data_IF_525843718208
#
_entry.id   IF_525843718208
#
_cell.length_a   1.000
_cell.length_b   1.000
_cell.length_c   1.000
_cell.angle_alpha   90.00
_cell.angle_beta   90.00
_cell.angle_gamma   90.00
#
_symmetry.space_group_name_H-M   'P 1'
#
loop_
_entity.id
_entity.type
_entity.pdbx_description
1 polymer ?
#
# COMPACT_ATOMS: atom_id res chain seq x y z
N UNK A 1 11.73 10.47 -21.11
CA UNK A 1 11.21 11.26 -20.01
C UNK A 1 11.22 10.07 -18.57
N UNK A 2 10.33 9.18 -19.11
CA UNK A 2 9.40 8.91 -18.12
C UNK A 2 10.51 7.62 -17.17
N UNK A 3 11.33 7.62 -17.81
CA UNK A 3 12.56 6.48 -17.18
C UNK A 3 13.44 7.46 -15.83
N UNK A 4 13.30 8.56 -15.72
CA UNK A 4 13.42 9.21 -14.40
C UNK A 4 13.95 8.37 -13.22
N UNK A 5 15.03 8.87 -12.54
CA UNK A 5 15.78 8.51 -10.84
C UNK A 5 14.12 8.26 -9.90
N UNK A 6 12.77 8.43 -10.76
CA UNK A 6 12.02 7.93 -10.11
C UNK A 6 10.75 6.67 -10.49
N UNK A 7 11.54 6.39 -11.96
CA UNK A 7 10.65 5.63 -12.64
C UNK A 7 10.57 3.97 -11.88
N UNK A 8 11.95 3.56 -10.82
CA UNK A 8 11.80 2.11 -10.37
C UNK A 8 10.38 2.50 -9.66
N UNK A 9 10.18 3.56 -8.59
CA UNK A 9 8.88 3.14 -7.97
C UNK A 9 7.70 3.19 -8.37
N UNK A 10 7.39 3.52 -9.87
CA UNK A 10 6.26 3.35 -10.82
C UNK A 10 6.11 1.80 -10.90
N UNK A 11 7.22 1.31 -11.52
CA UNK A 11 7.78 -0.01 -11.42
C UNK A 11 6.87 -1.01 -10.25
N UNK A 12 7.60 -0.42 -9.21
CA UNK A 12 7.32 -0.84 -7.88
C UNK A 12 5.85 -1.26 -6.85
N UNK A 13 4.98 -0.41 -7.96
CA UNK A 13 3.39 -0.46 -7.83
C UNK A 13 3.35 -1.20 -8.19
N UNK A 14 3.30 -2.23 -9.05
CA UNK A 14 3.21 -3.38 -9.76
C UNK A 14 3.22 -4.57 -8.36
N UNK A 15 4.21 -4.65 -7.78
CA UNK A 15 4.60 -5.72 -6.82
C UNK A 15 3.76 -5.35 -5.50
N UNK A 16 3.71 -4.01 -5.14
CA UNK A 16 2.80 -3.45 -3.90
C UNK A 16 1.59 -3.65 -4.52
N UNK A 17 1.29 -3.49 -5.27
CA UNK A 17 -0.21 -3.88 -5.46
C UNK A 17 -0.70 -5.19 -4.89
N UNK A 18 -0.25 -5.90 -5.84
CA UNK A 18 -0.49 -7.54 -5.59
C UNK A 18 -0.33 -7.98 -3.92
N UNK A 19 1.29 -7.65 -3.36
CA UNK A 19 0.86 -7.52 -1.91
C UNK A 19 0.07 -6.97 -1.35
N UNK A 20 -0.47 -6.57 -1.68
CA UNK A 20 -1.14 -5.72 -0.45
C UNK A 20 -2.51 -6.06 -0.53
N UNK A 21 -3.13 -6.67 -1.94
CA UNK A 21 -4.52 -7.37 -2.46
C UNK A 21 -3.93 -8.41 -1.55
N UNK A 22 -3.15 -9.43 -1.91
CA UNK A 22 -2.95 -10.58 -1.12
C UNK A 22 -3.25 -10.95 0.20
N UNK A 23 -2.83 -9.64 1.30
CA UNK A 23 -2.93 -9.30 2.30
C UNK A 23 -4.41 -9.23 3.05
N UNK A 24 -5.31 -8.12 2.20
CA UNK A 24 -6.46 -8.12 2.26
C UNK A 24 -7.50 -9.09 1.89
N UNK A 25 -7.13 -10.37 0.99
CA UNK A 25 -8.41 -11.23 1.21
C UNK A 25 -7.88 -11.77 2.11
N UNK A 26 -7.59 -12.13 3.48
CA UNK A 26 -7.04 -12.76 4.55
C UNK A 26 -8.53 -12.34 5.71
N UNK A 27 -9.04 -13.25 6.44
CA UNK A 27 -10.03 -12.79 7.09
C UNK A 27 -9.03 -11.72 8.19
N UNK A 28 -7.75 -11.76 8.79
CA UNK A 28 -7.33 -11.63 9.89
C UNK A 28 -6.68 -10.50 9.70
N UNK A 29 -6.93 -9.33 10.38
CA UNK A 29 -6.58 -7.62 10.08
C UNK A 29 -4.78 -7.91 10.47
N UNK A 30 -4.09 -8.68 10.94
CA UNK A 30 -2.63 -8.92 11.09
C UNK A 30 -2.07 -8.83 9.72
N UNK A 31 -2.90 -10.01 8.88
CA UNK A 31 -2.49 -9.98 7.40
C UNK A 31 -3.17 -9.17 6.23
N UNK A 32 -3.82 -7.94 6.82
CA UNK A 32 -4.15 -6.61 5.97
C UNK A 32 -2.66 -6.15 6.21
N UNK A 33 -2.57 -5.98 7.96
CA UNK A 33 -1.35 -5.02 7.59
C UNK A 33 -0.12 -5.63 7.33
N UNK A 34 0.38 -7.04 7.40
CA UNK A 34 1.33 -7.82 6.83
C UNK A 34 1.36 -7.83 5.14
N UNK A 35 0.20 -7.42 4.54
CA UNK A 35 0.48 -6.67 3.05
C UNK A 35 0.70 -5.96 2.48
N UNK A 36 -0.13 -4.73 3.19
CA UNK A 36 0.27 -3.42 3.21
C UNK A 36 1.69 -2.92 3.35
N UNK A 37 2.28 -3.88 4.66
CA UNK A 37 3.68 -3.62 4.67
C UNK A 37 4.87 -4.08 3.83
N UNK A 38 4.87 -5.26 3.21
CA UNK A 38 5.09 -6.26 2.60
C UNK A 38 5.10 -5.30 1.45
N UNK A 39 3.66 -4.99 0.78
CA UNK A 39 4.27 -4.04 -0.72
C UNK A 39 4.83 -2.90 -0.25
N UNK A 40 4.61 -2.10 0.59
CA UNK A 40 5.21 -1.17 0.59
C UNK A 40 6.90 -0.79 0.73
N UNK A 41 7.38 -2.39 1.29
CA UNK A 41 8.82 -2.66 1.18
C UNK A 41 9.41 -3.09 -0.03
N UNK A 42 8.35 -3.93 -0.81
CA UNK A 42 8.68 -4.27 -2.39
C UNK A 42 8.73 -2.69 -2.85
N UNK A 43 7.66 -1.62 -2.85
CA UNK A 43 7.85 -0.19 -3.58
C UNK A 43 9.40 0.26 -3.26
N UNK A 44 9.66 0.51 -1.78
CA UNK A 44 10.91 1.24 -2.07
C UNK A 44 11.70 0.29 -2.21
N UNK A 45 11.98 -1.30 -2.21
CA UNK A 45 13.57 -1.73 -2.80
C UNK A 45 13.35 -1.79 -4.40
N UNK A 46 12.31 -1.53 -4.77
CA UNK A 46 12.59 -1.47 -6.41
C UNK A 46 12.91 0.22 -6.66
N UNK A 47 12.45 1.06 -5.81
CA UNK A 47 12.61 2.40 -6.30
C UNK A 47 13.59 3.05 -5.61
N UNK A 48 14.32 2.56 -4.27
CA UNK A 48 16.00 3.00 -4.33
C UNK A 48 16.70 1.58 -4.86
N UNK A 49 16.72 0.94 -5.66
CA UNK A 49 17.61 -0.19 -6.30
C UNK A 49 17.99 0.84 -7.37
N UNK A 50 16.61 1.34 -8.38
CA UNK A 50 16.53 1.91 -9.28
C UNK A 50 17.20 3.40 -9.72
N UNK A 51 16.95 4.13 -8.22
CA UNK A 51 17.42 5.44 -7.98
C UNK A 51 19.07 5.19 -7.70
N UNK A 52 19.43 4.58 -7.02
CA UNK A 52 20.93 4.59 -7.13
C UNK A 52 21.24 3.77 -7.96
N UNK A 53 20.90 2.94 -9.09
CA UNK A 53 21.42 2.60 -10.28
C UNK A 53 21.25 3.71 -11.40
N UNK A 54 20.33 4.49 -11.26
CA UNK A 54 19.87 5.55 -12.22
C UNK A 54 20.83 7.04 -12.36
N UNK A 55 20.63 6.85 -10.71
CA UNK A 55 22.04 8.40 -10.24
C UNK A 55 23.13 7.89 -10.17
N UNK A 56 23.80 6.66 -9.80
CA UNK A 56 25.18 6.49 -9.33
C UNK A 56 25.01 6.95 -7.82
N UNK A 57 24.34 6.86 -7.06
CA UNK A 57 24.19 7.48 -5.60
C UNK A 57 24.10 6.10 -5.04
N UNK A 58 25.40 5.92 -3.72
CA UNK A 58 25.36 5.30 -2.90
C UNK A 58 24.00 4.80 -2.40
N UNK A 59 23.74 3.44 -1.89
CA UNK A 59 22.52 2.75 -1.84
C UNK A 59 22.00 3.63 -0.09
N UNK A 60 23.28 4.01 0.56
CA UNK A 60 22.41 5.01 1.59
C UNK A 60 22.09 5.93 1.04
N UNK A 61 22.53 6.69 0.37
CA UNK A 61 22.31 8.00 0.37
C UNK A 61 20.80 7.86 -0.67
N UNK A 62 20.59 6.68 -1.67
CA UNK A 62 19.37 6.66 -2.14
C UNK A 62 18.41 6.24 -1.63
N UNK A 63 18.86 5.71 -0.23
CA UNK A 63 17.68 5.71 0.81
C UNK A 63 17.03 6.61 1.68
N UNK A 64 18.30 7.54 2.37
CA UNK A 64 18.14 8.78 2.71
C UNK A 64 17.08 10.07 1.82
N UNK A 65 17.11 10.03 0.40
CA UNK A 65 16.33 10.65 -0.30
C UNK A 65 15.51 10.20 -0.84
N UNK A 66 15.28 9.00 -1.12
CA UNK A 66 13.92 8.54 -2.03
C UNK A 66 13.61 7.48 -1.06
N UNK A 67 13.60 7.72 0.28
CA UNK A 67 12.98 6.36 1.18
C UNK A 67 12.15 6.98 2.66
N UNK A 68 12.92 7.76 3.00
CA UNK A 68 13.07 8.52 4.21
C UNK A 68 12.07 9.57 4.09
N UNK A 69 12.16 10.62 3.31
CA UNK A 69 10.97 11.53 2.99
C UNK A 69 9.50 11.28 2.67
N UNK A 70 9.53 9.79 2.14
CA UNK A 70 7.82 9.85 1.47
C UNK A 70 7.48 9.04 2.93
N UNK A 71 8.27 8.31 4.04
CA UNK A 71 7.58 7.04 4.72
C UNK A 71 6.69 7.79 5.31
N UNK A 72 6.83 8.91 6.21
CA UNK A 72 5.72 8.92 7.51
C UNK A 72 4.76 9.69 6.14
N UNK A 73 4.37 10.33 4.67
CA UNK A 73 3.52 10.22 4.32
C UNK A 73 2.96 8.79 3.91
N UNK A 74 3.41 8.02 3.95
CA UNK A 74 3.25 6.12 3.36
C UNK A 74 2.35 5.67 4.58
N UNK A 75 3.12 6.16 5.85
CA UNK A 75 2.47 5.99 7.19
C UNK A 75 0.63 6.28 7.38
N UNK A 76 0.66 7.33 7.27
CA UNK A 76 -0.44 8.40 7.12
C UNK A 76 -1.26 7.76 5.94
N UNK A 77 -0.80 7.66 4.72
CA UNK A 77 -1.86 7.00 3.74
C UNK A 77 -2.55 5.43 4.17
N UNK A 78 -1.39 4.66 4.91
CA UNK A 78 -2.02 3.60 5.82
C UNK A 78 -3.11 3.84 6.62
N UNK A 79 -3.04 4.35 7.33
CA UNK A 79 -3.64 4.82 8.53
C UNK A 79 -5.18 4.98 7.73
N UNK A 80 -5.38 6.01 6.88
CA UNK A 80 -6.47 6.37 6.43
C UNK A 80 -7.06 5.54 5.77
N UNK A 81 -6.15 4.25 4.88
CA UNK A 81 -6.28 3.39 4.02
C UNK A 81 -7.45 2.30 4.81
N UNK A 82 -6.71 2.50 6.15
CA UNK A 82 -7.27 1.06 6.76
C UNK A 82 -8.53 1.60 7.51
N UNK A 83 -8.42 2.91 8.08
CA UNK A 83 -10.07 3.59 8.74
C UNK A 83 -11.00 3.25 7.10
N UNK A 84 -10.78 3.89 6.17
CA UNK A 84 -11.76 3.98 4.68
C UNK A 84 -12.18 2.54 4.76
N UNK A 85 -11.36 1.74 4.77
CA UNK A 85 -11.98 0.43 4.37
C UNK A 85 -12.77 -0.41 5.43
N UNK A 86 -12.37 -0.17 7.30
CA UNK A 86 -13.35 -0.33 7.52
C UNK A 86 -14.54 -0.02 7.97
N UNK A 87 -14.88 1.92 7.17
CA UNK A 87 -15.87 1.89 7.15
C UNK A 87 -17.01 1.92 6.34
N UNK A 88 -16.09 1.73 4.99
CA UNK A 88 -16.74 0.64 4.04
C UNK A 88 -17.54 -0.63 4.22
N UNK A 89 -16.48 -1.39 4.45
CA UNK A 89 -17.11 -2.78 5.37
C UNK A 89 -18.55 -2.67 6.07
N UNK A 90 -18.42 -1.42 7.28
CA UNK A 90 -19.38 -1.62 7.93
C UNK A 90 -20.66 -0.89 7.50
N UNK A 91 -20.55 -0.14 6.24
CA UNK A 91 -21.62 0.35 5.28
C UNK A 91 -22.35 -0.82 4.65
N UNK A 92 -21.47 -1.91 4.19
CA UNK A 92 -21.97 -3.11 3.20
C UNK A 92 -22.74 -3.91 4.34
N UNK A 93 -22.03 -4.29 5.33
CA UNK A 93 -22.94 -5.18 6.70
C UNK A 93 -24.08 -4.59 6.89
N UNK A 94 -24.24 -3.59 6.93
CA UNK A 94 -25.77 -2.87 7.84
C UNK A 94 -26.75 -2.33 6.10
N UNK A 95 -26.59 -2.39 4.91
CA UNK A 95 -27.31 -2.52 4.09
C UNK A 95 -27.42 -3.75 3.70
N UNK A 96 -26.95 -5.01 3.66
CA UNK A 96 -27.41 -6.63 3.67
C UNK A 96 -28.38 -6.67 4.47
N UNK A 97 -28.03 -6.29 5.80
CA UNK A 97 -29.24 -6.40 7.02
C UNK A 97 -30.32 -5.80 7.24
N UNK A 98 -30.44 -4.28 6.38
CA UNK A 98 -31.74 -3.86 6.06
C UNK A 98 -32.48 -4.48 5.14
N UNK A 99 -32.25 -5.23 3.67
CA UNK A 99 -32.97 -5.44 2.78
C UNK A 99 -33.35 -6.97 3.46
N UNK A 100 -32.97 -7.95 4.22
CA UNK A 100 -33.13 -8.99 4.60
C UNK A 100 -34.45 -8.84 5.89
N UNK A 101 -34.42 -7.76 6.72
CA UNK A 101 -35.80 -7.17 7.70
C UNK A 101 -36.63 -6.73 7.14
N UNK A 102 -36.83 -6.59 5.61
CA UNK A 102 -37.66 -6.19 4.96
C UNK A 102 -38.87 -7.48 4.18
N UNK A 103 -38.19 -8.02 4.49
CA UNK A 103 -38.99 -9.65 3.65
C UNK A 103 -39.90 -10.58 4.72
N UNK A 104 -39.96 -9.97 6.49
CA UNK A 104 -40.46 -10.78 7.31
C UNK A 104 -41.69 -9.82 8.31
N UNK A 105 -42.08 -8.57 7.57
CA UNK A 105 -43.47 -8.11 7.52
C UNK A 105 -44.31 -8.45 7.15
#
# INVERSE_FOLDING_TARGET
MFLGPTGGYLLGFIPAAFLSGLGYERKLRLARYGGMAAGLCALYACGVAWLSLSTGLSLEMAILLGAIPFLPGDILKAVVASLATDRIARLKSGMHAGITGEKQG
#
